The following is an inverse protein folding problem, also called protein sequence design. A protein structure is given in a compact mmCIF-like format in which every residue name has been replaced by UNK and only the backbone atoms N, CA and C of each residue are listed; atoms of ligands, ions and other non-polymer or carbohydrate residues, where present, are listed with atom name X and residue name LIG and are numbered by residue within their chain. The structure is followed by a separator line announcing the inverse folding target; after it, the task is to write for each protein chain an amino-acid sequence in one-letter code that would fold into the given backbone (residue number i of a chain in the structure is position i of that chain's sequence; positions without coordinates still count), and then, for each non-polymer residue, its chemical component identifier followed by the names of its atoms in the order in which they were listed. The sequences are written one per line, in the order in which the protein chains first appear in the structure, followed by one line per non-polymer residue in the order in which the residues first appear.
data_IF_964950523852
#
_entry.id   IF_964950523852
#
_cell.length_a   1.000
_cell.length_b   1.000
_cell.length_c   1.000
_cell.angle_alpha   90.00
_cell.angle_beta   90.00
_cell.angle_gamma   90.00
#
_symmetry.space_group_name_H-M   'P 1'
#
loop_
_entity.id
_entity.type
_entity.pdbx_description
1 polymer ?
#
# COMPACT_ATOMS: atom_id res chain seq x y z
N UNK A 1 -63.63 -22.65 17.53
CA UNK A 1 -64.58 -22.32 16.64
C UNK A 1 -65.30 -20.60 16.47
N UNK A 2 -63.84 -19.96 16.11
CA UNK A 2 -64.11 -18.90 16.68
C UNK A 2 -65.12 -17.92 15.75
N UNK A 3 -65.89 -16.90 16.44
CA UNK A 3 -67.04 -15.80 16.25
C UNK A 3 -66.25 -14.58 15.25
N UNK A 4 -67.26 -14.70 13.83
CA UNK A 4 -67.29 -13.69 13.05
C UNK A 4 -67.79 -12.42 13.79
N UNK A 5 -66.98 -10.92 14.09
CA UNK A 5 -67.99 -9.95 14.26
C UNK A 5 -68.00 -8.66 13.37
N UNK A 6 -68.81 -8.42 12.68
CA UNK A 6 -69.30 -7.66 11.97
C UNK A 6 -69.29 -6.18 12.44
N UNK A 7 -68.26 -5.55 11.50
CA UNK A 7 -67.97 -4.07 12.53
C UNK A 7 -68.36 -3.02 11.11
N UNK A 8 -69.51 -2.45 11.42
CA UNK A 8 -69.97 -1.15 10.53
C UNK A 8 -68.67 0.00 10.18
N UNK A 9 -68.77 0.16 9.21
CA UNK A 9 -68.40 1.14 8.35
C UNK A 9 -69.30 2.38 7.98
N UNK A 10 -69.85 3.59 9.02
CA UNK A 10 -70.52 4.71 8.26
C UNK A 10 -69.96 5.16 7.63
N UNK A 11 -71.02 5.80 6.10
CA UNK A 11 -70.98 6.59 5.10
C UNK A 11 -71.30 7.92 5.50
N UNK A 12 -70.56 8.78 5.38
CA UNK A 12 -70.64 10.31 5.75
C UNK A 12 -70.79 10.68 4.32
N UNK A 13 -72.14 11.26 3.64
CA UNK A 13 -72.15 11.86 2.60
C UNK A 13 -72.21 13.22 3.09
N UNK A 14 -71.13 14.01 2.14
CA UNK A 14 -70.85 15.45 2.21
C UNK A 14 -71.69 15.66 1.14
N UNK A 15 -72.59 16.33 1.01
CA UNK A 15 -73.19 17.54 -0.36
C UNK A 15 -72.42 18.49 0.23
N UNK A 16 -71.66 19.01 -0.16
CA UNK A 16 -71.45 20.59 -0.45
C UNK A 16 -71.60 21.55 -1.79
N UNK A 17 -72.77 22.03 -2.41
CA UNK A 17 -73.17 22.38 -3.29
C UNK A 17 -72.06 23.67 -4.03
N UNK A 18 -72.03 23.79 -5.82
CA UNK A 18 -72.14 24.88 -6.69
C UNK A 18 -71.32 25.61 -6.01
N UNK A 19 -69.62 26.34 -6.88
CA UNK A 19 -69.43 26.76 -7.51
C UNK A 19 -68.99 26.88 -9.10
N UNK A 20 -69.68 26.74 -10.18
CA UNK A 20 -69.10 26.98 -11.51
C UNK A 20 -68.33 28.22 -11.35
N UNK A 21 -66.39 27.91 -11.32
CA UNK A 21 -65.75 29.29 -11.50
C UNK A 21 -65.05 28.50 -12.13
N UNK A 22 -65.10 28.75 -13.48
CA UNK A 22 -64.73 28.21 -14.70
C UNK A 22 -63.08 28.25 -14.26
N UNK A 23 -62.48 26.90 -14.85
CA UNK A 23 -60.85 26.64 -14.93
C UNK A 23 -60.52 27.26 -15.94
N UNK A 24 -60.70 28.14 -16.38
CA UNK A 24 -59.10 28.95 -17.40
C UNK A 24 -58.37 28.07 -16.69
N UNK A 25 -58.08 26.84 -17.66
CA UNK A 25 -56.43 26.24 -17.70
C UNK A 25 -55.51 27.58 -17.30
N UNK A 26 -55.03 27.89 -15.95
CA UNK A 26 -53.41 28.46 -16.37
C UNK A 26 -52.67 27.35 -16.35
N UNK A 27 -52.48 27.60 -17.96
CA UNK A 27 -51.08 26.78 -18.96
C UNK A 27 -50.52 28.02 -18.53
N UNK A 28 -49.97 28.33 -16.98
CA UNK A 28 -48.94 28.75 -16.66
C UNK A 28 -47.73 28.81 -17.61
N UNK A 29 -47.47 29.48 -18.46
CA UNK A 29 -46.63 29.57 -18.98
C UNK A 29 -45.54 29.27 -18.83
N UNK A 30 -44.89 27.47 -19.27
CA UNK A 30 -43.29 27.13 -18.53
C UNK A 30 -42.17 28.04 -19.30
N UNK A 31 -42.56 29.45 -18.35
CA UNK A 31 -41.17 30.51 -17.93
C UNK A 31 -40.36 30.00 -17.27
N UNK A 32 -39.00 29.29 -18.28
CA UNK A 32 -37.30 29.88 -17.41
C UNK A 32 -38.31 29.57 -15.65
N UNK A 33 -37.90 28.31 -15.67
CA UNK A 33 -37.81 28.05 -14.10
C UNK A 33 -35.89 28.09 -14.23
N UNK A 34 -35.09 28.23 -13.24
CA UNK A 34 -33.76 28.29 -13.41
C UNK A 34 -32.92 26.65 -13.28
N UNK A 35 -32.04 26.48 -14.28
CA UNK A 35 -31.45 25.24 -13.94
C UNK A 35 -31.11 24.89 -12.34
N UNK A 36 -31.72 23.43 -12.75
CA UNK A 36 -31.27 22.97 -11.20
C UNK A 36 -29.71 22.83 -11.06
N UNK A 37 -29.77 22.75 -9.75
CA UNK A 37 -27.68 22.75 -10.04
C UNK A 37 -26.88 20.96 -9.97
N UNK A 38 -26.23 21.43 -10.92
CA UNK A 38 -25.11 20.21 -11.15
C UNK A 38 -25.23 19.08 -9.35
N UNK A 39 -24.99 18.48 -9.74
CA UNK A 39 -24.04 17.03 -8.77
C UNK A 39 -24.71 17.21 -6.86
N UNK A 40 -23.71 16.91 -5.90
CA UNK A 40 -24.19 16.51 -4.84
C UNK A 40 -23.11 17.41 -4.06
N UNK A 41 -22.89 17.08 -2.35
CA UNK A 41 -21.79 17.45 -1.37
C UNK A 41 -20.46 16.35 -1.73
N UNK A 42 -19.18 17.66 -1.66
CA UNK A 42 -18.00 16.49 -2.17
C UNK A 42 -17.17 17.03 -3.22
N UNK A 43 -16.22 16.24 -3.48
CA UNK A 43 -15.57 16.26 -4.54
C UNK A 43 -15.85 15.79 -5.52
N UNK A 44 -16.64 15.01 -5.81
CA UNK A 44 -18.12 14.17 -6.66
C UNK A 44 -18.35 15.40 -7.58
N UNK A 45 -19.60 16.30 -6.38
CA UNK A 45 -19.95 17.13 -7.17
C UNK A 45 -19.36 18.25 -7.36
N UNK A 46 -18.09 18.66 -6.79
CA UNK A 46 -17.58 19.99 -6.72
C UNK A 46 -16.72 19.95 -8.93
N UNK A 47 -16.43 18.93 -8.77
CA UNK A 47 -15.76 18.29 -10.23
C UNK A 47 -16.98 18.10 -11.35
N UNK A 48 -18.42 18.08 -10.52
CA UNK A 48 -19.35 17.96 -11.62
C UNK A 48 -19.61 18.97 -11.85
N UNK A 49 -19.83 20.15 -11.11
CA UNK A 49 -20.19 21.36 -11.37
C UNK A 49 -18.97 22.35 -12.14
N UNK A 50 -17.91 22.03 -12.11
CA UNK A 50 -16.36 22.23 -12.96
C UNK A 50 -16.49 22.14 -14.47
N UNK A 51 -17.00 20.74 -14.58
CA UNK A 51 -17.81 20.05 -15.46
C UNK A 51 -18.99 21.21 -16.81
N UNK A 52 -19.66 21.15 -15.58
CA UNK A 52 -21.22 22.10 -15.92
C UNK A 52 -20.80 23.40 -16.51
N UNK A 53 -19.64 23.84 -15.69
CA UNK A 53 -19.41 25.39 -16.35
C UNK A 53 -18.71 25.21 -17.38
N UNK A 54 -18.33 24.30 -17.73
CA UNK A 54 -17.53 24.25 -19.39
C UNK A 54 -18.65 24.09 -20.19
N UNK A 55 -19.23 22.67 -20.10
CA UNK A 55 -20.28 22.09 -20.52
C UNK A 55 -21.15 23.45 -21.16
N UNK A 56 -21.87 24.30 -20.78
CA UNK A 56 -23.22 24.81 -20.40
C UNK A 56 -22.95 25.59 -21.86
N UNK A 57 -21.86 26.59 -21.68
CA UNK A 57 -22.05 27.51 -23.17
C UNK A 57 -22.40 27.02 -24.49
N UNK A 58 -21.38 25.73 -24.29
CA UNK A 58 -21.45 25.19 -25.43
C UNK A 58 -22.76 24.32 -25.60
N UNK A 59 -23.15 23.54 -24.70
CA UNK A 59 -24.44 23.19 -25.20
C UNK A 59 -25.80 24.07 -25.11
N UNK A 60 -25.85 25.10 -24.02
CA UNK A 60 -27.09 26.36 -23.92
C UNK A 60 -27.05 27.37 -24.77
N UNK A 61 -25.92 28.34 -25.44
CA UNK A 61 -25.15 28.62 -26.59
C UNK A 61 -25.12 28.69 -27.51
N UNK A 62 -24.08 27.53 -27.63
CA UNK A 62 -23.99 26.72 -28.82
C UNK A 62 -24.89 26.33 -29.52
N UNK A 63 -26.04 25.43 -29.06
CA UNK A 63 -27.42 24.97 -29.72
C UNK A 63 -28.72 25.57 -28.82
N UNK A 64 -29.07 25.05 -28.30
CA UNK A 64 -30.10 25.75 -27.61
C UNK A 64 -30.91 26.90 -28.20
N UNK A 65 -29.62 28.01 -27.59
CA UNK A 65 -30.33 29.13 -28.23
C UNK A 65 -30.13 29.52 -29.58
N UNK A 66 -29.30 28.89 -30.68
CA UNK A 66 -29.05 29.21 -31.86
C UNK A 66 -29.97 28.11 -33.08
N UNK A 67 -30.43 27.03 -32.32
CA UNK A 67 -31.24 26.64 -33.50
C UNK A 67 -32.81 26.63 -33.68
N UNK A 68 -33.58 25.86 -34.40
CA UNK A 68 -34.94 26.23 -34.65
C UNK A 68 -35.63 25.87 -33.53
N UNK A 69 -35.26 25.49 -32.65
CA UNK A 69 -35.33 25.03 -31.44
C UNK A 69 -35.79 26.22 -30.53
N UNK A 70 -35.16 27.37 -30.39
CA UNK A 70 -35.42 28.65 -29.90
C UNK A 70 -37.16 28.68 -30.73
N UNK A 71 -37.50 29.24 -31.77
CA UNK A 71 -38.51 29.65 -32.38
C UNK A 71 -40.12 28.84 -31.79
N UNK A 72 -39.94 27.33 -31.43
CA UNK A 72 -40.63 26.34 -30.76
C UNK A 72 -41.17 26.42 -28.97
N UNK A 73 -40.66 27.32 -28.68
CA UNK A 73 -40.11 27.68 -27.10
C UNK A 73 -40.13 26.25 -26.25
N UNK A 74 -39.37 26.39 -24.93
CA UNK A 74 -39.38 25.29 -24.07
C UNK A 74 -40.48 24.46 -24.05
N UNK A 75 -41.71 24.93 -23.88
CA UNK A 75 -43.13 23.83 -23.67
C UNK A 75 -43.44 22.60 -24.60
N UNK A 76 -42.59 22.84 -25.87
CA UNK A 76 -43.00 22.21 -27.18
C UNK A 76 -42.48 20.42 -27.34
N UNK A 77 -41.14 20.48 -26.44
CA UNK A 77 -40.94 18.98 -26.40
C UNK A 77 -39.78 18.97 -25.10
N UNK A 78 -40.33 17.92 -24.52
CA UNK A 78 -39.77 16.89 -23.47
C UNK A 78 -38.21 15.93 -24.13
N UNK A 79 -37.86 16.73 -24.89
CA UNK A 79 -36.75 15.63 -25.57
C UNK A 79 -35.25 16.03 -24.81
N UNK A 80 -34.61 14.95 -24.41
CA UNK A 80 -33.31 14.56 -23.90
C UNK A 80 -32.69 13.71 -24.41
N UNK A 81 -31.30 13.98 -24.79
CA UNK A 81 -30.14 12.68 -24.92
C UNK A 81 -29.60 12.60 -23.60
N UNK A 82 -29.15 11.39 -23.59
CA UNK A 82 -28.03 10.78 -22.41
C UNK A 82 -26.62 10.45 -22.91
N UNK A 83 -25.54 11.14 -22.72
CA UNK A 83 -24.53 11.30 -23.23
C UNK A 83 -23.29 10.14 -22.23
N UNK A 84 -22.81 9.14 -22.44
CA UNK A 84 -21.95 8.46 -21.99
C UNK A 84 -20.17 8.72 -22.08
N UNK A 85 -19.64 9.51 -20.93
CA UNK A 85 -18.54 10.28 -21.60
C UNK A 85 -17.17 8.88 -20.61
N UNK A 86 -15.98 9.17 -21.33
CA UNK A 86 -15.16 8.95 -20.08
C UNK A 86 -13.78 9.66 -20.84
N UNK A 87 -13.44 9.99 -19.47
CA UNK A 87 -12.49 11.29 -19.33
C UNK A 87 -11.40 10.71 -18.76
N UNK A 88 -10.06 10.90 -19.30
CA UNK A 88 -8.55 10.34 -19.21
C UNK A 88 -8.29 11.52 -17.72
N UNK A 89 -7.07 11.58 -17.42
CA UNK A 89 -6.34 12.50 -15.97
C UNK A 89 -5.82 13.44 -16.50
N UNK A 90 -5.83 13.91 -17.82
CA UNK A 90 -5.46 14.96 -18.30
C UNK A 90 -6.43 15.75 -18.76
N UNK A 91 -7.79 15.31 -18.53
CA UNK A 91 -8.80 15.94 -18.97
C UNK A 91 -9.95 16.04 -20.84
N UNK A 92 -8.55 15.08 -21.23
CA UNK A 92 -9.24 14.53 -22.62
C UNK A 92 -10.04 13.58 -22.47
N UNK A 93 -11.35 13.89 -23.49
CA UNK A 93 -11.96 12.97 -23.72
C UNK A 93 -11.75 11.86 -24.53
N UNK A 94 -11.48 10.81 -23.51
CA UNK A 94 -11.21 9.38 -24.26
C UNK A 94 -12.33 9.02 -25.38
N UNK A 95 -13.14 9.21 -24.73
CA UNK A 95 -15.00 8.62 -25.55
C UNK A 95 -15.75 9.24 -25.35
N UNK A 96 -16.70 9.43 -26.05
CA UNK A 96 -18.05 10.32 -25.70
C UNK A 96 -19.28 9.69 -26.58
N UNK A 97 -20.34 9.02 -26.52
CA UNK A 97 -21.47 8.20 -27.05
C UNK A 97 -22.27 8.01 -26.41
N UNK A 98 -23.93 8.77 -27.51
CA UNK A 98 -24.88 8.45 -27.07
C UNK A 98 -25.40 7.10 -26.51
N UNK A 99 -25.46 7.22 -25.30
CA UNK A 99 -26.48 6.20 -24.32
C UNK A 99 -27.84 6.11 -24.38
N UNK A 100 -28.79 7.06 -24.33
CA UNK A 100 -29.92 7.06 -24.33
C UNK A 100 -30.27 8.18 -25.80
N UNK A 101 -30.63 7.95 -26.91
CA UNK A 101 -31.11 8.65 -28.22
C UNK A 101 -32.23 9.67 -27.35
N UNK A 102 -32.46 11.04 -27.88
CA UNK A 102 -33.29 11.72 -28.08
C UNK A 102 -34.55 11.43 -29.12
N UNK A 103 -34.18 10.41 -30.17
CA UNK A 103 -35.19 10.16 -31.54
C UNK A 103 -35.08 11.62 -32.27
N UNK A 104 -33.85 12.10 -32.14
CA UNK A 104 -33.35 12.75 -33.57
C UNK A 104 -32.15 13.10 -33.50
N UNK A 105 -31.71 13.22 -34.48
CA UNK A 105 -30.13 12.72 -35.15
C UNK A 105 -29.14 14.35 -34.48
N UNK A 106 -30.12 15.04 -34.97
CA UNK A 106 -29.32 16.61 -34.98
C UNK A 106 -29.35 17.30 -33.14
N UNK A 107 -30.31 16.53 -32.16
CA UNK A 107 -29.38 16.41 -31.19
C UNK A 107 -28.80 16.07 -30.43
N UNK A 108 -28.87 14.61 -31.24
CA UNK A 108 -28.04 13.99 -30.11
C UNK A 108 -26.40 13.92 -30.99
N UNK A 109 -26.48 14.34 -31.66
CA UNK A 109 -25.16 15.02 -32.58
C UNK A 109 -24.54 16.36 -32.22
N UNK A 110 -25.70 17.17 -31.90
CA UNK A 110 -25.07 18.19 -30.93
C UNK A 110 -24.59 18.37 -29.34
N UNK A 111 -25.47 17.41 -28.73
CA UNK A 111 -24.93 16.87 -27.44
C UNK A 111 -23.51 16.28 -27.37
N UNK A 112 -23.25 15.59 -28.30
CA UNK A 112 -22.11 14.88 -28.50
C UNK A 112 -20.63 16.04 -29.03
N UNK A 113 -21.16 16.92 -29.79
CA UNK A 113 -20.09 18.16 -30.06
C UNK A 113 -19.80 18.89 -28.92
N UNK A 114 -21.04 19.18 -28.20
CA UNK A 114 -20.82 20.22 -26.87
C UNK A 114 -20.01 19.54 -25.87
N UNK A 115 -20.18 18.37 -26.09
CA UNK A 115 -18.63 17.52 -25.05
C UNK A 115 -17.18 17.54 -25.51
N UNK A 116 -17.40 17.47 -26.88
CA UNK A 116 -15.88 17.70 -27.37
C UNK A 116 -15.41 18.76 -27.18
N UNK A 117 -16.16 20.21 -27.43
CA UNK A 117 -15.85 21.24 -27.76
C UNK A 117 -15.46 21.92 -26.56
N UNK A 118 -16.11 21.72 -25.02
CA UNK A 118 -15.91 22.00 -23.82
C UNK A 118 -14.40 21.43 -23.14
N UNK A 119 -14.33 19.86 -23.93
CA UNK A 119 -12.88 19.56 -23.27
C UNK A 119 -11.86 20.52 -23.65
N UNK A 120 -10.55 20.59 -22.46
CA UNK A 120 -10.93 19.66 -21.30
C UNK A 120 -11.37 19.43 -19.93
N UNK A 121 -11.30 18.42 -19.51
CA UNK A 121 -11.99 18.20 -18.19
C UNK A 121 -11.33 17.57 -16.90
N UNK A 122 -10.17 18.33 -16.57
CA UNK A 122 -9.08 17.67 -15.60
C UNK A 122 -9.61 16.96 -14.36
N UNK A 123 -9.73 15.50 -14.49
CA UNK A 123 -10.64 15.35 -12.98
C UNK A 123 -9.46 15.59 -11.48
N UNK A 124 -9.89 15.41 -10.68
CA UNK A 124 -9.23 14.99 -9.46
C UNK A 124 -8.84 13.19 -9.12
N UNK A 125 -8.22 13.13 -8.62
CA UNK A 125 -7.66 11.40 -8.43
C UNK A 125 -8.98 10.66 -8.14
N UNK A 126 -9.61 11.55 -6.76
CA UNK A 126 -10.74 10.67 -6.17
C UNK A 126 -12.26 9.95 -7.04
N UNK A 127 -12.03 10.84 -8.03
CA UNK A 127 -12.96 10.94 -9.13
C UNK A 127 -12.71 9.54 -10.36
N UNK A 128 -11.53 9.36 -10.39
CA UNK A 128 -10.99 8.38 -10.87
C UNK A 128 -11.08 6.84 -10.65
N UNK A 129 -12.21 6.20 -11.81
CA UNK A 129 -12.33 4.71 -11.92
C UNK A 129 -10.75 3.68 -11.64
N UNK A 130 -11.44 2.55 -11.60
CA UNK A 130 -9.86 1.70 -11.36
C UNK A 130 -9.45 1.44 -12.51
N UNK A 131 -9.99 1.89 -13.70
CA UNK A 131 -9.07 1.97 -14.71
C UNK A 131 -8.59 2.95 -15.27
N UNK A 132 -8.40 4.14 -14.62
CA UNK A 132 -7.54 4.88 -14.99
C UNK A 132 -8.61 6.06 -15.60
N UNK A 133 -9.92 6.26 -15.70
CA UNK A 133 -10.63 6.86 -16.75
C UNK A 133 -11.77 7.34 -15.52
N UNK A 134 -12.43 8.78 -15.89
CA UNK A 134 -13.50 9.21 -15.38
C UNK A 134 -14.84 9.01 -16.18
N UNK A 135 -15.69 8.17 -15.76
CA UNK A 135 -16.95 7.75 -16.30
C UNK A 135 -17.87 8.70 -16.18
N UNK A 136 -18.72 9.61 -16.24
CA UNK A 136 -19.63 10.23 -16.43
C UNK A 136 -21.19 9.92 -17.32
N UNK A 137 -22.30 9.76 -16.95
CA UNK A 137 -23.41 9.71 -17.99
C UNK A 137 -23.91 11.27 -17.42
N UNK A 138 -24.00 11.80 -18.55
CA UNK A 138 -24.62 13.53 -18.76
C UNK A 138 -26.10 13.55 -19.82
N UNK A 139 -27.53 13.95 -18.78
CA UNK A 139 -28.22 14.34 -19.69
C UNK A 139 -28.77 15.76 -19.98
N UNK A 140 -28.16 15.96 -21.89
CA UNK A 140 -28.87 16.74 -22.51
C UNK A 140 -30.21 17.09 -22.53
N UNK A 141 -31.25 17.93 -22.11
CA UNK A 141 -32.19 18.45 -22.02
C UNK A 141 -32.60 19.50 -22.57
N UNK A 142 -33.84 19.76 -23.62
CA UNK A 142 -34.75 20.83 -24.37
C UNK A 142 -35.02 21.60 -22.90
N UNK A 143 -35.51 21.20 -21.39
CA UNK A 143 -36.70 21.66 -20.87
C UNK A 143 -35.64 22.61 -19.77
N UNK A 144 -36.39 22.95 -18.97
CA UNK A 144 -35.63 23.88 -18.12
C UNK A 144 -34.32 23.20 -17.28
N UNK A 145 -34.24 21.90 -17.55
CA UNK A 145 -32.83 21.00 -17.01
C UNK A 145 -31.61 21.21 -17.31
N UNK A 146 -31.86 21.90 -18.98
CA UNK A 146 -30.70 22.08 -19.67
C UNK A 146 -29.53 21.02 -19.62
N UNK A 147 -28.62 21.30 -19.11
CA UNK A 147 -27.72 20.29 -18.91
C UNK A 147 -27.18 19.67 -17.44
N UNK A 148 -28.27 19.81 -16.57
CA UNK A 148 -27.65 19.75 -14.70
C UNK A 148 -28.39 18.62 -14.59
N UNK A 149 -28.80 17.42 -15.23
CA UNK A 149 -28.37 16.30 -15.12
C UNK A 149 -27.09 15.94 -15.46
N UNK A 150 -26.35 15.34 -14.27
CA UNK A 150 -25.27 14.12 -14.38
C UNK A 150 -24.92 13.68 -13.29
N UNK A 151 -24.24 12.84 -13.61
CA UNK A 151 -23.81 11.45 -12.53
C UNK A 151 -22.48 10.88 -13.14
N UNK A 152 -21.21 10.51 -11.99
CA UNK A 152 -20.50 10.09 -12.27
C UNK A 152 -20.43 8.60 -12.08
N UNK A 153 -20.20 7.26 -12.69
CA UNK A 153 -20.32 5.88 -12.83
C UNK A 153 -18.93 5.45 -12.48
N UNK A 154 -19.32 4.85 -11.53
CA UNK A 154 -17.72 4.13 -10.64
C UNK A 154 -17.88 2.53 -11.50
N UNK A 155 -16.63 2.60 -12.21
CA UNK A 155 -15.93 1.16 -12.55
C UNK A 155 -15.10 0.74 -11.90
N UNK A 156 -15.52 -0.41 -11.25
CA UNK A 156 -14.88 -0.80 -9.64
C UNK A 156 -14.28 -2.62 -10.14
N UNK A 157 -13.25 -2.62 -10.08
CA UNK A 157 -12.28 -3.72 -10.70
C UNK A 157 -12.70 -4.86 -9.31
N UNK A 158 -12.80 -6.58 -9.65
CA UNK A 158 -12.69 -7.19 -8.29
C UNK A 158 -11.12 -6.94 -7.68
N UNK A 159 -11.43 -7.21 -6.47
CA UNK A 159 -10.00 -6.36 -5.71
C UNK A 159 -8.64 -7.48 -5.97
N UNK A 160 -8.73 -8.10 -6.02
CA UNK A 160 -7.42 -8.97 -6.52
C UNK A 160 -6.63 -8.34 -8.21
N UNK A 161 -7.43 -7.09 -8.84
CA UNK A 161 -7.06 -6.66 -9.95
C UNK A 161 -6.81 -4.95 -9.06
N UNK A 162 -7.85 -4.23 -8.45
CA UNK A 162 -7.88 -3.48 -7.78
C UNK A 162 -7.13 -2.56 -7.07
N UNK A 163 -7.17 -4.10 -6.02
CA UNK A 163 -5.88 -3.41 -4.80
C UNK A 163 -4.29 -2.87 -5.02
N UNK A 164 -3.85 -4.08 -6.11
CA UNK A 164 -2.62 -3.27 -6.23
C UNK A 164 -2.82 -1.99 -7.15
N UNK A 165 -3.33 -1.98 -7.98
CA UNK A 165 -3.48 -0.42 -8.99
C UNK A 165 -3.74 0.57 -7.63
N UNK A 166 -4.67 0.53 -6.85
CA UNK A 166 -4.93 1.36 -6.02
C UNK A 166 -3.62 2.07 -5.01
N UNK A 167 -2.69 0.54 -4.75
CA UNK A 167 -1.68 0.54 -3.93
C UNK A 167 -0.29 1.38 -4.31
N UNK A 168 -0.90 1.01 -5.85
CA UNK A 168 0.57 1.78 -7.08
C UNK A 168 0.43 3.22 -6.86
N UNK A 169 -0.66 3.41 -7.13
CA UNK A 169 -1.23 4.99 -6.97
C UNK A 169 -1.53 6.07 -5.91
N UNK A 170 -1.22 5.38 -5.09
CA UNK A 170 -0.96 5.73 -3.49
C UNK A 170 -1.95 5.79 -2.42
N UNK A 171 -3.31 5.42 -3.31
CA UNK A 171 -4.46 5.56 -2.63
C UNK A 171 -4.71 4.28 -1.71
N UNK A 172 -3.75 4.29 -0.76
CA UNK A 172 -4.29 3.35 0.59
C UNK A 172 -5.76 2.90 0.92
N UNK A 173 -5.82 4.26 1.52
CA UNK A 173 -6.88 4.61 2.05
C UNK A 173 -8.30 3.78 1.30
N UNK A 174 -8.16 4.51 0.17
CA UNK A 174 -9.76 3.50 -0.55
C UNK A 174 -8.99 2.07 -0.62
N UNK A 175 -7.91 1.29 -0.54
CA UNK A 175 -7.59 0.17 -1.14
C UNK A 175 -8.16 -0.42 0.88
N UNK A 176 -7.74 -0.46 1.45
CA UNK A 176 -8.47 -0.84 3.05
C UNK A 176 -9.40 -0.33 3.27
N UNK A 177 -10.01 0.82 2.50
CA UNK A 177 -11.64 0.60 2.65
C UNK A 177 -12.48 -0.59 1.90
N UNK A 178 -12.35 -0.87 0.94
CA UNK A 178 -12.60 -2.24 0.04
C UNK A 178 -12.07 -2.92 -0.02
N UNK A 179 -11.36 -3.40 1.14
CA UNK A 179 -10.77 -4.45 1.37
C UNK A 179 -12.09 -4.85 3.19
N UNK A 180 -12.11 -3.52 3.69
CA UNK A 180 -12.58 -4.22 5.01
C UNK A 180 -14.38 -3.97 4.54
N UNK A 181 -14.96 -3.38 3.52
CA UNK A 181 -16.20 -3.46 2.87
C UNK A 181 -16.47 -5.07 2.82
N UNK A 182 -15.35 -5.73 2.31
CA UNK A 182 -15.42 -6.91 1.42
C UNK A 182 -15.48 -7.97 2.76
N UNK A 183 -14.81 -7.81 3.68
CA UNK A 183 -14.14 -8.77 4.60
C UNK A 183 -15.92 -8.99 5.53
N UNK A 184 -16.23 -7.34 5.78
CA UNK A 184 -17.84 -7.36 6.10
C UNK A 184 -18.82 -8.45 5.59
N UNK A 185 -18.37 -7.91 4.26
CA UNK A 185 -19.80 -9.07 3.15
C UNK A 185 -19.76 -10.34 2.98
N UNK A 186 -18.38 -10.99 3.27
CA UNK A 186 -17.94 -12.20 2.65
C UNK A 186 -17.03 -12.98 3.62
N UNK A 187 -16.45 -12.36 4.78
CA UNK A 187 -15.64 -12.61 5.75
C UNK A 187 -14.18 -12.65 5.06
N UNK A 188 -13.11 -13.38 5.42
CA UNK A 188 -11.82 -13.44 5.09
C UNK A 188 -11.48 -14.25 3.80
N UNK A 189 -11.17 -13.78 2.78
CA UNK A 189 -10.65 -14.92 2.08
C UNK A 189 -9.50 -15.26 1.34
N UNK A 190 -8.67 -15.44 0.69
CA UNK A 190 -7.25 -15.35 0.80
C UNK A 190 -6.83 -14.90 -0.50
N UNK A 191 -7.83 -15.42 -1.50
CA UNK A 191 -7.67 -14.66 -2.52
C UNK A 191 -7.07 -13.51 -3.43
N UNK A 192 -7.54 -12.34 -2.70
CA UNK A 192 -7.01 -10.93 -3.13
C UNK A 192 -6.01 -10.48 -2.09
N UNK A 193 -5.45 -10.87 -1.19
CA UNK A 193 -4.79 -10.29 -0.01
C UNK A 193 -3.21 -10.63 -0.31
N UNK A 194 -2.70 -12.33 -0.58
CA UNK A 194 -1.56 -12.42 -1.07
C UNK A 194 -0.83 -11.59 -2.31
N UNK A 195 -1.96 -11.11 -3.32
CA UNK A 195 -1.08 -9.77 -4.33
C UNK A 195 -0.51 -8.94 -4.20
N UNK A 196 -1.58 -8.18 -2.93
CA UNK A 196 -1.57 -7.09 -2.11
C UNK A 196 -0.37 -6.98 -1.55
N UNK A 197 -0.51 -8.38 -0.46
CA UNK A 197 0.69 -7.92 0.86
C UNK A 197 1.99 -7.90 -0.60
N UNK A 198 2.20 -9.14 -1.10
CA UNK A 198 3.25 -9.14 -2.06
C UNK A 198 3.96 -8.31 -2.50
N UNK A 199 2.92 -7.01 -3.19
CA UNK A 199 3.24 -5.84 -3.60
C UNK A 199 3.61 -5.11 -2.64
N UNK A 200 2.87 -4.89 -1.59
CA UNK A 200 2.97 -4.36 -0.36
C UNK A 200 3.95 -4.05 0.30
N UNK A 201 4.78 -5.67 0.27
CA UNK A 201 6.16 -5.94 0.96
C UNK A 201 7.33 -5.55 0.19
N UNK A 202 6.95 -5.37 -1.02
CA UNK A 202 8.06 -5.32 -2.16
C UNK A 202 8.81 -3.82 -2.36
N UNK A 203 7.28 -2.81 -1.48
CA UNK A 203 8.16 -1.29 -1.85
C UNK A 203 9.22 -1.49 -0.65
N UNK A 204 9.92 -0.48 -1.14
CA UNK A 204 11.25 0.28 -0.48
C UNK A 204 10.12 0.91 0.93
N UNK A 205 11.02 0.63 2.06
CA UNK A 205 10.52 1.26 2.88
C UNK A 205 11.33 2.38 3.30
N UNK A 206 11.15 2.91 4.71
CA UNK A 206 11.68 3.88 5.21
C UNK A 206 13.65 3.59 6.06
N UNK A 207 13.20 2.27 5.96
CA UNK A 207 14.76 1.85 6.92
C UNK A 207 14.82 0.86 5.91
N UNK A 208 16.22 0.36 5.56
CA UNK A 208 16.91 -1.45 5.34
C UNK A 208 16.35 -2.15 6.23
N UNK A 209 16.38 -2.27 7.18
CA UNK A 209 15.73 -3.43 8.34
C UNK A 209 14.24 -3.76 7.68
N UNK A 210 13.83 -2.68 8.12
CA UNK A 210 11.78 -3.07 7.30
C UNK A 210 12.30 -3.51 5.94
N UNK A 211 13.06 -3.17 5.12
CA UNK A 211 13.30 -3.76 4.13
C UNK A 211 13.68 -5.56 4.00
N UNK A 212 14.77 -5.74 4.98
CA UNK A 212 14.83 -6.88 4.85
C UNK A 212 14.04 -7.87 5.90
N UNK A 213 13.34 -7.41 6.90
CA UNK A 213 11.94 -8.06 7.54
C UNK A 213 10.67 -8.29 6.33
N UNK A 214 10.26 -8.04 5.29
CA UNK A 214 9.64 -7.72 4.21
C UNK A 214 9.47 -8.65 3.45
N UNK A 215 11.37 -8.59 2.76
CA UNK A 215 12.20 -9.68 2.02
C UNK A 215 12.06 -11.43 2.77
N UNK A 216 12.25 -11.23 4.04
CA UNK A 216 11.75 -12.04 4.62
C UNK A 216 11.25 -12.85 4.60
N UNK A 217 9.89 -12.21 5.19
CA UNK A 217 8.35 -12.97 5.31
C UNK A 217 8.18 -13.41 3.88
N UNK A 218 8.55 -12.62 2.68
CA UNK A 218 8.13 -12.96 1.18
C UNK A 218 9.08 -13.91 0.93
N UNK A 219 10.07 -14.07 1.24
CA UNK A 219 10.88 -15.26 1.08
C UNK A 219 10.23 -16.47 1.33
N UNK A 220 9.48 -16.53 3.08
CA UNK A 220 9.30 -17.83 3.63
C UNK A 220 8.08 -18.15 3.14
N UNK A 221 7.27 -17.15 2.25
CA UNK A 221 6.22 -17.40 1.40
C UNK A 221 6.37 -18.17 -0.21
N UNK A 222 7.39 -18.63 -0.21
CA UNK A 222 8.07 -18.97 -1.50
C UNK A 222 8.39 -18.02 -2.82
N UNK A 223 8.88 -16.32 -2.61
CA UNK A 223 9.34 -15.83 -3.48
C UNK A 223 11.13 -15.95 -3.32
N UNK A 224 11.38 -16.68 -4.38
CA UNK A 224 13.14 -17.14 -4.77
C UNK A 224 13.24 -15.46 -4.98
N UNK A 225 12.92 -14.50 -5.31
CA UNK A 225 13.87 -13.02 -5.95
C UNK A 225 13.57 -12.72 -4.22
N UNK A 226 12.84 -12.92 -3.30
CA UNK A 226 13.74 -12.05 -1.80
C UNK A 226 14.63 -12.41 -1.25
N UNK A 227 14.98 -13.91 -1.84
CA UNK A 227 15.96 -14.57 -1.02
C UNK A 227 17.32 -13.93 -1.66
N UNK A 228 17.14 -13.75 -2.89
CA UNK A 228 18.66 -13.10 -3.80
C UNK A 228 18.87 -11.63 -2.62
N UNK A 229 17.59 -11.06 -2.55
CA UNK A 229 17.69 -9.65 -2.21
C UNK A 229 18.41 -10.09 -0.48
N UNK A 230 17.67 -10.74 0.20
CA UNK A 230 18.37 -10.96 1.40
C UNK A 230 19.65 -11.93 0.90
N UNK A 231 20.06 -11.70 0.49
CA UNK A 231 21.87 -12.14 0.37
C UNK A 231 22.80 -11.19 0.37
N UNK A 232 21.98 -10.32 -0.85
CA UNK A 232 22.85 -8.96 -1.01
C UNK A 232 22.42 -7.86 0.01
N UNK A 233 21.62 -7.80 1.09
CA UNK A 233 21.01 -6.93 1.81
C UNK A 233 22.16 -7.40 3.54
N UNK A 234 22.28 -9.16 3.00
CA UNK A 234 23.52 -9.76 4.53
C UNK A 234 24.90 -8.92 4.31
N UNK A 235 25.48 -8.33 3.31
CA UNK A 235 26.32 -7.58 3.10
C UNK A 235 26.25 -6.14 3.47
N UNK A 236 25.26 -5.52 3.92
CA UNK A 236 24.89 -4.35 4.10
C UNK A 236 24.99 -4.27 5.78
N UNK A 237 25.68 -3.05 6.66
CA UNK A 237 25.22 -3.14 8.03
C UNK A 237 24.29 -2.85 8.40
N UNK A 238 23.25 -2.06 8.00
CA UNK A 238 21.71 -1.50 8.66
C UNK A 238 21.15 -2.54 8.53
N UNK A 239 21.24 -3.80 7.59
CA UNK A 239 20.29 -4.80 7.01
C UNK A 239 20.77 -5.98 7.58
N UNK A 240 22.27 -6.58 7.66
CA UNK A 240 22.65 -7.79 7.67
C UNK A 240 22.30 -8.62 8.92
N UNK A 241 22.10 -8.11 10.21
CA UNK A 241 21.47 -8.79 11.41
C UNK A 241 20.00 -9.45 11.31
N UNK A 242 19.25 -8.61 10.72
CA UNK A 242 18.31 -8.86 9.69
C UNK A 242 17.74 -10.21 8.93
N UNK A 243 18.74 -9.65 7.95
CA UNK A 243 18.86 -10.54 6.68
C UNK A 243 19.36 -12.04 7.06
N UNK A 244 20.29 -11.94 8.04
CA UNK A 244 21.41 -12.88 8.65
C UNK A 244 20.28 -14.03 9.01
N UNK A 245 18.92 -13.61 10.24
CA UNK A 245 18.00 -14.44 11.23
C UNK A 245 17.01 -14.75 9.66
N UNK A 246 16.89 -13.65 8.66
CA UNK A 246 15.72 -14.68 7.68
C UNK A 246 16.39 -15.52 6.82
N UNK A 247 17.64 -15.48 6.55
CA UNK A 247 18.33 -16.73 5.80
C UNK A 247 18.53 -17.99 6.43
N UNK A 248 18.66 -18.24 7.92
CA UNK A 248 19.14 -19.34 8.33
C UNK A 248 17.59 -19.72 8.49
N UNK A 249 16.14 -19.14 8.88
CA UNK A 249 15.09 -19.42 9.33
C UNK A 249 14.64 -19.97 7.77
N UNK A 250 15.44 -19.74 6.62
CA UNK A 250 14.76 -20.27 5.10
C UNK A 250 16.05 -21.60 5.13
N UNK A 251 16.58 -21.98 6.04
CA UNK A 251 17.75 -22.84 6.02
C UNK A 251 18.88 -22.52 5.16
N UNK A 252 18.93 -21.50 4.50
CA UNK A 252 20.18 -20.78 4.42
C UNK A 252 21.68 -20.97 4.70
N UNK A 253 22.76 -21.69 4.15
CA UNK A 253 23.57 -21.47 4.78
C UNK A 253 24.25 -20.55 4.97
N UNK A 254 24.14 -19.44 5.91
CA UNK A 254 24.47 -17.89 6.65
C UNK A 254 26.51 -18.03 6.99
N UNK A 255 26.58 -19.31 7.42
CA UNK A 255 28.08 -19.62 7.79
C UNK A 255 28.69 -19.38 6.36
N UNK A 256 28.48 -20.33 5.30
CA UNK A 256 29.32 -19.85 4.27
C UNK A 256 29.09 -18.87 2.94
N UNK A 257 28.10 -17.77 3.47
CA UNK A 257 27.84 -16.49 2.70
C UNK A 257 28.87 -15.59 3.87
N UNK A 258 29.07 -15.73 4.99
CA UNK A 258 30.07 -14.90 5.16
C UNK A 258 31.51 -15.38 5.78
N UNK A 259 31.37 -16.16 5.29
CA UNK A 259 32.95 -16.53 5.16
C UNK A 259 33.72 -16.40 3.46
N UNK A 260 32.45 -16.45 2.85
CA UNK A 260 33.03 -16.18 1.33
C UNK A 260 32.99 -14.78 1.18
N UNK A 261 32.36 -13.96 2.05
CA UNK A 261 32.32 -12.24 2.76
C UNK A 261 33.84 -12.10 2.70
N UNK A 262 34.34 -12.48 4.17
CA UNK A 262 35.59 -12.02 5.16
C UNK A 262 36.97 -12.58 3.92
N UNK A 263 36.64 -13.73 3.16
CA UNK A 263 38.10 -13.96 2.05
C UNK A 263 38.00 -13.18 1.18
N UNK A 264 36.75 -12.08 0.66
CA UNK A 264 37.05 -11.30 0.33
C UNK A 264 38.15 -9.76 -0.36
N UNK A 265 38.71 -8.80 -0.24
CA UNK A 265 38.72 -7.62 -0.32
C UNK A 265 38.05 -6.78 0.38
N UNK A 266 37.25 -6.91 0.71
CA UNK A 266 35.80 -6.30 1.07
C UNK A 266 36.33 -5.19 1.98
N UNK A 267 35.61 -3.77 1.87
CA UNK A 267 36.06 -2.70 2.40
C UNK A 267 35.54 -2.98 3.92
N UNK A 268 35.93 -1.86 4.98
CA UNK A 268 35.47 -2.11 6.27
C UNK A 268 33.83 -1.99 6.63
N UNK A 269 32.83 -1.91 5.95
CA UNK A 269 31.34 -2.01 5.52
C UNK A 269 30.97 -3.64 5.21
N UNK A 270 32.05 -4.38 4.37
CA UNK A 270 31.48 -5.63 4.89
C UNK A 270 31.83 -6.68 6.08
N UNK A 271 33.23 -6.31 6.77
CA UNK A 271 33.68 -6.56 8.07
C UNK A 271 32.45 -6.26 9.00
N UNK A 272 31.56 -4.61 8.85
CA UNK A 272 30.49 -4.40 9.73
C UNK A 272 29.54 -5.64 9.66
N UNK A 273 28.97 -5.40 8.22
CA UNK A 273 27.88 -6.42 8.18
C UNK A 273 28.02 -7.74 8.40
N UNK A 274 29.29 -8.53 8.34
CA UNK A 274 29.19 -10.05 8.94
C UNK A 274 29.73 -9.96 10.92
N UNK A 275 30.13 -8.81 11.27
CA UNK A 275 29.95 -8.36 12.67
C UNK A 275 27.97 -8.37 13.25
N UNK A 276 27.60 -7.78 12.72
CA UNK A 276 25.77 -7.35 12.62
C UNK A 276 25.26 -8.75 12.45
N UNK A 277 25.71 -9.52 11.33
CA UNK A 277 25.19 -10.59 11.04
C UNK A 277 25.32 -11.83 12.23
N UNK A 278 26.50 -11.89 12.76
CA UNK A 278 27.01 -13.05 13.98
C UNK A 278 26.37 -12.19 15.35
N UNK A 279 26.33 -11.11 15.42
CA UNK A 279 25.66 -10.78 16.74
C UNK A 279 24.12 -11.05 16.95
N UNK A 280 23.69 -10.95 15.60
CA UNK A 280 21.88 -11.67 15.69
C UNK A 280 21.83 -13.00 15.60
N UNK A 281 22.47 -13.79 15.57
CA UNK A 281 22.61 -15.37 15.27
C UNK A 281 23.33 -16.33 16.61
N UNK A 282 23.18 -15.88 17.68
CA UNK A 282 23.86 -16.61 18.90
C UNK A 282 23.26 -18.20 19.01
N UNK A 283 21.96 -18.65 18.58
CA UNK A 283 21.62 -20.01 19.08
C UNK A 283 22.40 -20.77 17.92
N UNK A 284 22.37 -20.12 16.58
CA UNK A 284 22.56 -20.56 15.57
C UNK A 284 24.41 -20.89 15.78
N UNK A 285 25.10 -19.87 15.96
CA UNK A 285 26.49 -20.14 16.39
C UNK A 285 26.78 -21.58 17.41
N UNK A 286 26.17 -21.96 17.64
CA UNK A 286 26.13 -23.05 18.83
C UNK A 286 26.55 -24.59 17.54
N UNK A 287 25.40 -24.20 16.77
CA UNK A 287 25.03 -25.45 15.63
C UNK A 287 26.13 -25.39 14.41
N UNK A 288 26.50 -24.04 14.31
CA UNK A 288 26.93 -23.83 12.90
C UNK A 288 28.21 -24.19 12.82
N UNK A 289 29.49 -24.87 12.26
CA UNK A 289 30.78 -25.14 12.59
C UNK A 289 30.94 -23.86 11.77
N UNK A 290 30.73 -23.40 10.50
CA UNK A 290 31.48 -22.50 9.37
C UNK A 290 31.05 -21.06 10.51
N UNK A 291 30.04 -21.17 11.22
CA UNK A 291 29.72 -19.78 11.74
C UNK A 291 30.68 -19.22 13.05
N UNK A 292 31.16 -20.38 13.57
CA UNK A 292 32.45 -20.21 14.84
C UNK A 292 33.39 -20.29 14.44
N UNK A 293 33.85 -20.87 12.99
CA UNK A 293 35.00 -20.43 12.10
C UNK A 293 35.44 -18.99 11.84
N UNK A 294 34.03 -18.21 11.43
CA UNK A 294 33.72 -17.21 10.93
C UNK A 294 34.22 -16.07 12.13
N UNK A 295 33.81 -16.41 13.25
CA UNK A 295 33.71 -15.36 14.61
C UNK A 295 35.06 -15.40 14.76
N UNK A 296 35.72 -16.79 14.97
CA UNK A 296 37.15 -17.06 15.47
C UNK A 296 37.98 -16.53 14.15
N UNK A 297 37.84 -16.04 12.96
CA UNK A 297 38.48 -15.47 11.90
C UNK A 297 38.34 -13.83 12.44
N UNK A 298 37.29 -13.74 12.52
CA UNK A 298 37.17 -11.95 12.93
C UNK A 298 37.10 -11.70 14.23
N UNK A 299 37.49 -12.51 14.95
CA UNK A 299 38.44 -12.27 16.47
C UNK A 299 39.59 -12.06 16.30
N UNK A 300 40.09 -12.73 15.35
CA UNK A 300 41.70 -12.28 15.23
C UNK A 300 42.14 -11.60 13.86
N UNK A 301 41.01 -10.65 13.44
CA UNK A 301 41.51 -9.54 12.07
C UNK A 301 41.65 -8.21 12.80
N UNK A 302 43.37 -7.90 13.25
CA UNK A 302 43.27 -6.68 13.42
C UNK A 302 42.98 -5.32 12.94
N UNK A 303 42.53 -5.49 12.23
CA UNK A 303 41.55 -4.27 11.52
C UNK A 303 40.33 -4.22 12.28
N UNK A 304 39.67 -4.59 13.21
CA UNK A 304 38.84 -5.02 14.10
C UNK A 304 39.00 -3.78 15.29
N UNK A 305 38.79 -2.86 16.15
CA UNK A 305 38.42 -2.14 17.09
C UNK A 305 39.17 -3.10 18.11
N UNK A 306 39.95 -2.96 19.59
CA UNK A 306 40.07 -3.98 20.43
C UNK A 306 38.61 -4.11 21.06
N UNK A 307 37.88 -3.25 21.29
CA UNK A 307 36.58 -3.44 21.89
C UNK A 307 35.67 -4.19 21.20
N UNK A 308 35.54 -4.13 19.51
CA UNK A 308 34.75 -5.30 18.83
C UNK A 308 34.71 -7.01 19.26
N UNK A 309 37.18 -7.15 18.93
CA UNK A 309 37.37 -8.16 19.31
C UNK A 309 36.90 -8.89 20.37
N UNK A 310 37.32 -7.92 21.62
CA UNK A 310 36.61 -8.10 22.77
C UNK A 310 35.18 -8.83 23.40
N UNK A 311 34.31 -8.38 22.45
CA UNK A 311 32.94 -8.39 22.66
C UNK A 311 32.59 -9.74 21.38
N UNK A 312 32.87 -9.66 20.60
CA UNK A 312 33.22 -10.88 19.64
C UNK A 312 33.53 -12.31 20.57
N UNK A 313 35.04 -12.31 21.07
CA UNK A 313 34.89 -13.46 21.84
C UNK A 313 34.21 -13.72 23.35
N UNK A 314 33.21 -13.30 23.66
CA UNK A 314 31.84 -12.92 24.38
C UNK A 314 31.41 -14.42 23.86
N UNK A 315 30.92 -13.74 22.48
CA UNK A 315 29.61 -14.32 21.42
C UNK A 315 30.61 -15.84 21.83
N UNK A 316 31.87 -16.52 21.71
CA UNK A 316 31.99 -17.61 21.72
C UNK A 316 32.18 -18.49 23.00
N UNK A 317 31.64 -17.65 24.00
CA UNK A 317 30.92 -18.04 25.64
C UNK A 317 29.95 -18.74 25.10
N UNK A 318 30.30 -19.91 25.00
CA UNK A 318 28.88 -21.36 25.29
C UNK A 318 29.14 -22.18 23.60
N UNK A 319 29.95 -21.43 22.48
CA UNK A 319 30.39 -22.18 21.33
C UNK A 319 31.36 -23.61 21.41
N UNK A 320 30.59 -24.74 20.77
CA UNK A 320 31.48 -25.92 21.23
C UNK A 320 32.93 -25.36 20.65
N UNK A 321 34.27 -25.63 21.39
CA UNK A 321 35.44 -25.60 21.19
C UNK A 321 36.45 -26.25 20.19
N UNK A 322 35.92 -25.87 18.96
CA UNK A 322 36.86 -26.30 17.93
C UNK A 322 37.94 -26.16 17.95
N UNK A 323 38.88 -27.15 17.07
CA UNK A 323 40.23 -26.47 17.05
C UNK A 323 40.54 -25.45 16.13
N UNK A 324 39.85 -24.61 15.66
CA UNK A 324 39.85 -23.08 15.05
C UNK A 324 39.31 -22.26 15.65
N UNK A 325 38.53 -22.48 16.74
CA UNK A 325 38.01 -21.85 18.03
C UNK A 325 39.19 -21.44 18.84
N UNK A 326 39.86 -22.56 19.29
CA UNK A 326 40.95 -23.21 20.26
C UNK A 326 42.06 -22.39 20.29
N UNK A 327 42.45 -22.58 18.92
CA UNK A 327 43.26 -21.46 18.22
C UNK A 327 43.09 -19.93 18.49
N UNK A 328 42.29 -20.10 18.03
CA UNK A 328 41.90 -18.18 18.01
C UNK A 328 41.66 -17.53 19.40
N UNK A 329 41.04 -18.44 20.51
CA UNK A 329 41.21 -18.06 22.15
C UNK A 329 42.78 -18.07 22.52
N UNK A 330 43.35 -19.02 22.24
CA UNK A 330 44.79 -19.41 22.60
C UNK A 330 45.83 -18.03 21.76
N UNK A 331 45.49 -17.75 20.63
CA UNK A 331 46.21 -16.36 20.41
C UNK A 331 46.12 -15.31 20.76
N UNK A 332 44.13 -14.80 20.76
CA UNK A 332 43.75 -13.49 21.46
C UNK A 332 44.16 -13.40 22.91
N UNK A 333 44.47 -14.59 23.75
CA UNK A 333 44.69 -14.68 25.22
C UNK A 333 46.36 -13.71 25.29
N UNK A 334 46.83 -13.90 24.27
CA UNK A 334 48.11 -13.45 23.75
C UNK A 334 48.27 -11.74 23.06
N UNK A 335 46.90 -11.25 23.15
CA UNK A 335 46.77 -10.06 22.45
C UNK A 335 47.60 -9.09 23.28
N UNK A 336 48.40 -7.99 22.73
CA UNK A 336 48.83 -6.74 23.37
C UNK A 336 47.27 -5.90 24.41
N UNK A 337 46.24 -5.57 23.89
CA UNK A 337 45.23 -5.26 24.09
C UNK A 337 44.38 -6.07 25.23
N UNK A 338 44.46 -5.15 26.50
CA UNK A 338 44.02 -6.08 27.53
C UNK A 338 42.91 -6.21 27.53
N UNK A 339 42.28 -5.46 26.62
CA UNK A 339 40.43 -6.09 26.90
C UNK A 339 40.23 -7.41 26.20
N UNK A 340 41.16 -7.27 24.91
CA UNK A 340 40.74 -8.87 24.31
C UNK A 340 41.28 -9.64 24.60
N UNK A 341 42.98 -9.89 25.37
CA UNK A 341 43.19 -10.68 26.48
C UNK A 341 42.30 -11.30 27.11
N UNK A 342 41.96 -10.25 28.17
CA UNK A 342 40.83 -10.35 29.04
C UNK A 342 39.62 -11.48 28.62
N UNK A 343 39.19 -10.81 28.05
CA UNK A 343 37.84 -11.66 27.16
C UNK A 343 37.63 -13.01 26.85
N UNK A 344 39.59 -13.43 26.22
CA UNK A 344 39.47 -14.47 25.85
C UNK A 344 40.10 -15.57 27.03
N UNK A 345 41.08 -15.48 27.82
CA UNK A 345 41.22 -15.70 28.98
C UNK A 345 39.36 -16.21 29.79
N UNK A 346 38.73 -14.84 29.72
CA UNK A 346 36.95 -15.61 30.77
C UNK A 346 36.40 -16.57 29.54
N UNK A 347 36.47 -16.44 28.10
CA UNK A 347 35.89 -17.72 27.56
C UNK A 347 36.59 -18.95 27.65
N UNK A 348 37.72 -18.93 27.72
CA UNK A 348 38.40 -20.39 28.09
C UNK A 348 37.84 -21.07 29.24
N UNK A 349 37.24 -20.06 30.11
CA UNK A 349 36.95 -20.93 31.63
C UNK A 349 35.39 -21.47 31.04
N UNK A 350 35.21 -22.59 31.08
CA UNK A 350 33.91 -23.42 31.08
C UNK A 350 33.38 -22.87 32.58
N UNK A 351 31.92 -22.33 32.60
CA UNK A 351 30.79 -21.99 33.04
C UNK A 351 30.55 -23.01 34.12
N UNK A 352 30.56 -23.08 35.19
CA UNK A 352 30.36 -24.06 36.45
C UNK A 352 31.07 -25.06 36.69
N UNK A 353 32.58 -24.95 36.51
CA UNK A 353 33.60 -25.86 37.08
C UNK A 353 34.24 -25.57 37.97
N UNK A 354 33.30 -24.79 39.04
CA UNK A 354 33.59 -24.61 40.21
C UNK A 354 35.00 -25.03 40.69
N UNK A 355 35.80 -24.66 41.74
CA UNK A 355 37.04 -24.75 41.58
C UNK A 355 38.24 -25.36 40.74
N UNK A 356 38.24 -25.69 39.83
CA UNK A 356 38.74 -26.14 38.31
C UNK A 356 38.64 -24.66 37.67
N UNK A 357 37.64 -24.35 37.58
CA UNK A 357 37.44 -22.73 36.52
C UNK A 357 38.13 -21.86 37.71
N UNK A 358 38.11 -22.05 39.04
CA UNK A 358 39.21 -20.71 39.91
C UNK A 358 40.63 -21.25 39.38
N UNK A 359 40.83 -22.22 39.65
CA UNK A 359 42.24 -22.21 39.08
C UNK A 359 42.47 -21.99 38.01
N UNK A 360 41.73 -22.19 36.37
CA UNK A 360 41.86 -21.74 35.18
C UNK A 360 42.15 -19.82 35.57
N UNK A 361 41.53 -19.32 36.55
CA UNK A 361 41.84 -17.92 36.43
C UNK A 361 42.46 -17.47 37.16
N UNK A 362 43.71 -18.36 37.72
CA UNK A 362 44.79 -18.09 38.42
C UNK A 362 45.82 -17.23 37.69
N UNK A 363 45.70 -17.56 36.09
CA UNK A 363 46.55 -16.35 34.90
C UNK A 363 46.18 -14.94 35.14
N UNK A 364 44.86 -14.96 34.97
CA UNK A 364 44.09 -13.68 35.13
C UNK A 364 44.28 -13.14 36.60
N UNK A 365 44.21 -13.36 37.58
CA UNK A 365 44.54 -12.47 38.79
C UNK A 365 46.35 -12.42 39.18
N UNK A 366 46.87 -12.93 38.08
CA UNK A 366 48.89 -12.79 38.34
C UNK A 366 48.98 -11.88 36.84
N UNK A 367 48.15 -11.56 36.22
CA UNK A 367 48.17 -10.19 35.21
C UNK A 367 48.93 -9.33 35.78
N UNK A 368 49.70 -8.48 35.01
CA UNK A 368 50.41 -6.85 35.81
C UNK A 368 49.74 -6.13 35.62
N UNK A 369 48.87 -6.52 34.74
CA UNK A 369 47.74 -5.13 33.72
C UNK A 369 47.11 -5.38 35.25
N UNK A 370 46.57 -3.90 35.87
CA UNK A 370 45.29 -3.82 36.66
C UNK A 370 43.97 -4.31 36.25
N UNK A 371 43.40 -3.77 34.78
CA UNK A 371 42.30 -4.04 34.11
C UNK A 371 42.11 -5.34 34.13
N UNK A 372 42.68 -6.47 34.10
CA UNK A 372 42.85 -7.46 33.68
C UNK A 372 42.53 -8.54 35.38
N UNK A 373 42.80 -7.50 36.24
CA UNK A 373 42.47 -8.58 38.02
C UNK A 373 41.23 -7.80 38.42
N UNK A 374 40.46 -6.84 37.60
CA UNK A 374 39.91 -6.06 38.12
C UNK A 374 38.23 -7.19 37.42
#
# INVERSE_FOLDING_TARGET
MAKVRVLHLAIAVVLSAGALAGETTRQAHAAEAPEPAVGGPGPEGDYLRLVHERLHPAWVDGFIRLSAYKALGPASSNRQAEVSIAIRWDGTVNKAQISKSSGADDFDEAALNAVWFAAPFPPPVQVMADDGLVHLKWVFARNHRLCSGAQIVRVEYPLNIALPQLAARGQLAEAIRRMRDQVARDGWTYDFLTPFIRQWLGRPNLSSALDARSAGALAAAGDGQQVRLLETMLFAPQSAGVAAVALDRLGIDVGALLTKALAGDGADRQRQAVLAAIRALPSTLAHCERCSEVLAAAVLDPRHPARERAELIGLLEGVPITETVGKALASAAKDSNTAVRGAAMLAQVPRGQGRVGVIRMAALLRDPAPEMRA
#
